data_IF_880133589869
#
_entry.id   IF_880133589869
#
_cell.length_a   1.000
_cell.length_b   1.000
_cell.length_c   1.000
_cell.angle_alpha   90.00
_cell.angle_beta   90.00
_cell.angle_gamma   90.00
#
_symmetry.space_group_name_H-M   'P 1'
#
loop_
_entity.id
_entity.type
_entity.pdbx_description
1 polymer ?
#
# COMPACT_ATOMS: atom_id res chain seq x y z
N UNK A 1 4.14 -37.52 18.11
CA UNK A 1 4.09 -36.56 17.10
C UNK A 1 5.18 -35.38 18.48
N UNK A 2 5.78 -34.71 17.86
CA UNK A 2 6.41 -33.82 19.07
C UNK A 2 5.90 -32.49 19.01
N UNK A 3 5.60 -32.15 20.60
CA UNK A 3 4.60 -31.06 21.18
C UNK A 3 5.01 -29.89 21.53
N UNK A 4 5.88 -29.34 20.14
CA UNK A 4 6.66 -27.87 20.21
C UNK A 4 5.33 -26.70 19.85
N UNK A 5 5.21 -25.96 20.15
CA UNK A 5 4.49 -24.75 20.79
C UNK A 5 5.07 -23.73 20.65
N UNK A 6 4.70 -22.68 19.78
CA UNK A 6 4.96 -21.24 19.70
C UNK A 6 5.13 -20.86 21.20
N UNK A 7 5.84 -19.48 21.92
CA UNK A 7 5.88 -18.58 23.07
C UNK A 7 4.14 -18.14 23.33
N UNK A 8 4.39 -18.59 24.64
CA UNK A 8 2.71 -17.50 24.91
C UNK A 8 1.89 -16.32 24.22
N UNK A 9 3.34 -15.32 24.19
CA UNK A 9 2.94 -13.97 23.86
C UNK A 9 3.95 -14.15 22.41
N UNK A 10 3.60 -15.08 21.52
CA UNK A 10 3.66 -14.62 20.02
C UNK A 10 3.06 -14.07 19.64
N UNK A 11 3.31 -12.72 18.25
CA UNK A 11 2.36 -12.71 18.01
C UNK A 11 2.31 -12.55 16.50
N UNK A 12 1.02 -13.47 16.42
CA UNK A 12 0.20 -13.76 15.13
C UNK A 12 -0.39 -12.32 14.14
N UNK A 13 0.07 -12.60 13.44
CA UNK A 13 -0.68 -10.78 13.13
C UNK A 13 -0.30 -10.88 11.49
N UNK A 14 -0.83 -9.68 10.47
CA UNK A 14 -0.67 -9.24 9.02
C UNK A 14 0.03 -8.24 8.83
N UNK A 15 0.74 -8.07 8.05
CA UNK A 15 1.62 -7.17 7.44
C UNK A 15 1.18 -6.61 5.74
N UNK A 16 1.03 -4.98 5.69
CA UNK A 16 0.15 -4.14 4.25
C UNK A 16 1.46 -3.35 3.94
N UNK A 17 0.99 -2.62 3.29
CA UNK A 17 1.98 -1.52 2.31
C UNK A 17 0.89 -0.48 2.47
N UNK A 18 1.37 0.78 2.44
CA UNK A 18 0.27 1.60 2.24
C UNK A 18 -0.19 2.38 0.86
N UNK A 19 0.94 2.29 0.11
CA UNK A 19 0.83 2.34 -1.31
C UNK A 19 0.30 1.10 -2.01
N UNK A 20 0.38 -0.03 -1.51
CA UNK A 20 -0.32 -1.29 -2.02
C UNK A 20 -2.01 -1.70 -1.89
N UNK A 21 -2.60 -0.82 -0.42
CA UNK A 21 -3.49 -1.09 -0.12
C UNK A 21 -4.79 0.24 0.41
N UNK A 22 -4.18 1.42 0.94
CA UNK A 22 -4.85 2.71 1.01
C UNK A 22 -5.39 3.09 -0.13
N UNK A 23 -4.92 3.04 -1.18
CA UNK A 23 -5.69 4.01 -2.25
C UNK A 23 -5.61 5.63 -2.13
N UNK A 24 -6.63 6.11 -2.55
CA UNK A 24 -7.06 7.48 -2.23
C UNK A 24 -5.92 7.94 -2.94
N UNK A 25 -5.31 8.52 -4.18
CA UNK A 25 -4.05 8.55 -3.59
C UNK A 25 -3.74 10.51 -4.03
N UNK A 26 -4.90 11.21 -4.05
CA UNK A 26 -4.46 12.79 -3.71
C UNK A 26 -5.73 13.08 -2.72
N UNK A 27 -6.59 11.98 -1.98
CA UNK A 27 -7.64 12.60 -1.27
C UNK A 27 -6.15 12.95 0.05
N UNK A 28 -7.09 14.02 0.65
CA UNK A 28 -6.25 14.21 2.05
C UNK A 28 -5.17 15.19 1.70
N UNK A 29 -5.14 15.66 0.63
CA UNK A 29 -3.81 16.16 -0.09
C UNK A 29 -2.66 15.19 -0.10
N UNK A 30 -2.52 14.20 -0.29
CA UNK A 30 -1.59 13.46 -0.97
C UNK A 30 -0.93 13.95 -1.93
N UNK A 31 0.39 14.10 -1.95
CA UNK A 31 1.47 13.98 -3.04
C UNK A 31 1.04 12.68 -3.37
N UNK A 32 1.46 12.82 -5.20
CA UNK A 32 2.39 11.43 -5.81
C UNK A 32 3.74 10.67 -5.01
N UNK A 33 3.54 10.07 -5.57
CA UNK A 33 4.84 8.98 -5.26
C UNK A 33 5.15 8.50 -6.40
N UNK A 34 6.60 7.70 -6.18
CA UNK A 34 7.06 7.12 -7.48
C UNK A 34 6.14 5.42 -8.04
N UNK A 35 5.07 5.25 -7.18
CA UNK A 35 3.83 3.72 -6.92
C UNK A 35 3.75 4.57 -7.13
N UNK A 36 2.57 5.93 -7.68
CA UNK A 36 1.47 6.39 -7.97
C UNK A 36 1.53 6.64 -9.93
N UNK A 37 3.12 6.37 -10.02
CA UNK A 37 3.40 6.88 -11.62
C UNK A 37 3.59 5.15 -12.56
N UNK A 38 3.45 4.10 -11.72
CA UNK A 38 3.85 2.88 -12.29
C UNK A 38 2.43 2.16 -12.69
N UNK A 39 2.08 2.70 -14.23
CA UNK A 39 0.82 1.47 -14.80
C UNK A 39 0.28 -0.14 -14.49
N UNK A 40 -0.28 -0.22 -14.78
CA UNK A 40 -0.80 -1.65 -15.28
C UNK A 40 -0.47 -1.86 -16.97
N UNK A 41 -0.03 -3.42 -17.07
CA UNK A 41 0.11 -3.52 -18.45
C UNK A 41 1.63 -3.63 -18.93
N UNK A 42 2.12 -3.94 -20.32
CA UNK A 42 3.08 -3.43 -21.17
C UNK A 42 4.53 -2.33 -20.84
N UNK A 43 3.47 -1.11 -20.37
CA UNK A 43 4.67 -0.14 -19.45
C UNK A 43 5.38 -0.28 -18.31
N UNK A 44 4.19 -1.28 -17.83
CA UNK A 44 4.76 -1.50 -15.76
C UNK A 44 6.25 -1.78 -15.49
N UNK A 45 6.80 -2.68 -16.29
CA UNK A 45 8.37 -3.15 -15.86
C UNK A 45 9.00 -1.82 -16.00
N UNK A 46 9.00 -1.60 -17.34
CA UNK A 46 10.36 -0.28 -17.88
C UNK A 46 10.15 0.80 -16.65
N UNK A 47 9.00 1.25 -16.03
CA UNK A 47 8.34 2.47 -15.47
C UNK A 47 9.24 1.58 -14.48
N UNK A 48 8.66 0.57 -13.71
CA UNK A 48 9.27 0.50 -12.11
C UNK A 48 10.40 -0.68 -12.24
N UNK A 49 11.11 -0.65 -13.17
CA UNK A 49 13.08 -0.60 -12.97
C UNK A 49 13.84 0.37 -13.21
N UNK A 50 12.95 1.69 -13.82
CA UNK A 50 13.80 2.75 -13.99
C UNK A 50 14.26 2.87 -15.31
N UNK A 51 13.51 2.41 -16.08
CA UNK A 51 14.71 2.03 -17.49
C UNK A 51 13.48 3.06 -18.75
N UNK A 52 13.17 4.14 -18.02
CA UNK A 52 12.09 5.52 -19.02
C UNK A 52 12.57 6.46 -17.70
N UNK A 53 13.38 7.50 -18.68
CA UNK A 53 13.91 8.56 -17.93
C UNK A 53 12.59 9.44 -17.50
N UNK A 54 11.59 9.88 -18.04
CA UNK A 54 10.37 10.86 -18.20
C UNK A 54 9.40 9.74 -18.11
N UNK A 55 8.68 9.92 -16.68
CA UNK A 55 7.41 8.99 -16.70
C UNK A 55 6.42 10.05 -16.35
N UNK A 56 5.40 10.22 -17.09
CA UNK A 56 4.27 11.16 -16.77
C UNK A 56 2.63 10.52 -16.56
N UNK A 57 1.63 10.66 -15.17
CA UNK A 57 0.63 10.28 -15.95
C UNK A 57 -0.43 10.34 -16.97
N UNK A 58 -0.72 9.22 -17.60
CA UNK A 58 -1.51 9.21 -18.72
C UNK A 58 -3.03 8.72 -18.34
N UNK A 59 -4.50 9.47 -18.69
CA UNK A 59 -5.53 9.22 -18.74
C UNK A 59 -6.08 7.96 -19.12
N UNK A 60 -5.17 7.40 -20.65
CA UNK A 60 -5.11 6.27 -20.82
C UNK A 60 -4.85 4.74 -20.05
N UNK A 61 -3.65 4.90 -19.14
CA UNK A 61 -3.37 4.42 -18.09
C UNK A 61 -4.30 3.97 -17.52
N UNK A 62 -3.91 2.76 -16.70
CA UNK A 62 -4.87 1.95 -15.53
C UNK A 62 -3.43 1.97 -14.57
N UNK A 63 -3.81 2.51 -12.93
CA UNK A 63 -2.64 3.05 -11.92
C UNK A 63 -3.10 2.11 -10.91
N UNK A 64 -3.30 0.94 -10.82
CA UNK A 64 -3.32 0.03 -9.63
C UNK A 64 -3.38 0.86 -7.80
N UNK A 65 -2.06 1.23 -7.50
CA UNK A 65 -1.98 2.03 -6.67
C UNK A 65 -3.04 3.18 -6.30
N UNK A 66 -3.64 3.76 -7.49
CA UNK A 66 -4.62 5.01 -7.27
C UNK A 66 -6.00 4.71 -6.42
N UNK A 67 -6.36 3.52 -6.44
CA UNK A 67 -7.65 3.17 -5.76
C UNK A 67 -6.96 1.93 -4.70
N UNK A 68 -6.29 0.85 -5.38
CA UNK A 68 -5.71 -0.24 -4.34
C UNK A 68 -6.89 -0.93 -4.04
N UNK A 69 -7.28 -1.64 -2.73
CA UNK A 69 -8.40 -2.17 -2.52
C UNK A 69 -9.44 -0.92 -1.50
N UNK A 70 -8.62 0.20 -1.11
CA UNK A 70 -9.79 1.45 -0.78
C UNK A 70 -9.39 1.20 0.66
N UNK A 71 -8.32 0.86 0.74
CA UNK A 71 -8.17 0.19 2.58
C UNK A 71 -8.08 1.85 3.27
N UNK A 72 -8.22 3.01 3.00
CA UNK A 72 -8.09 4.57 3.45
C UNK A 72 -9.53 4.44 3.92
N UNK A 73 -10.74 4.46 3.01
CA UNK A 73 -12.02 4.83 3.66
C UNK A 73 -12.87 3.17 3.99
N UNK A 74 -12.01 2.21 3.77
CA UNK A 74 -12.45 0.71 4.46
C UNK A 74 -11.56 0.32 5.74
N UNK A 75 -10.94 0.59 6.40
CA UNK A 75 -9.95 0.18 7.42
C UNK A 75 -10.67 0.15 8.09
N UNK A 76 -11.47 0.37 8.99
CA UNK A 76 -12.36 -0.33 10.32
C UNK A 76 -12.95 -1.58 9.75
N UNK A 77 -13.48 -1.70 8.70
CA UNK A 77 -14.04 -3.33 7.98
C UNK A 77 -13.13 -3.96 8.05
N UNK A 78 -12.29 -3.55 7.50
CA UNK A 78 -11.13 -4.74 7.10
C UNK A 78 -9.64 -5.00 8.70
N UNK A 79 -9.84 -3.89 9.56
CA UNK A 79 -9.61 -4.39 10.92
C UNK A 79 -10.57 -5.24 11.36
N UNK A 80 -11.53 -5.30 11.60
CA UNK A 80 -12.53 -5.96 12.22
C UNK A 80 -12.17 -7.48 11.71
N UNK A 81 -12.38 -8.08 10.29
CA UNK A 81 -11.78 -9.33 9.78
C UNK A 81 -10.64 -9.65 10.36
N UNK A 82 -9.54 -8.53 10.59
CA UNK A 82 -7.97 -9.35 11.23
C UNK A 82 -8.02 -9.44 12.81
N UNK A 83 -9.67 -8.79 13.62
CA UNK A 83 -9.41 -8.86 15.10
C UNK A 83 -10.28 -10.49 14.32
N UNK A 84 -10.86 -10.62 14.35
CA UNK A 84 -11.99 -12.21 13.56
C UNK A 84 -11.50 -13.15 13.73
N UNK A 85 -10.33 -13.11 13.03
CA UNK A 85 -9.23 -14.29 12.22
C UNK A 85 -8.32 -14.28 13.91
N UNK A 86 -8.28 -13.20 14.91
CA UNK A 86 -7.03 -13.81 16.11
C UNK A 86 -6.06 -12.89 16.16
N UNK A 87 -5.49 -12.18 14.89
CA UNK A 87 -4.53 -11.30 14.83
C UNK A 87 -4.27 -10.78 15.98
N UNK A 88 -3.03 -10.22 16.69
CA UNK A 88 -2.53 -9.89 17.68
C UNK A 88 -1.88 -8.37 17.43
N UNK A 89 -1.36 -8.79 16.20
CA UNK A 89 -0.65 -7.44 15.93
C UNK A 89 -1.26 -6.97 14.39
N UNK A 90 -1.12 -5.84 13.84
CA UNK A 90 -1.17 -5.26 12.62
C UNK A 90 0.16 -4.54 12.29
N UNK A 91 0.48 -4.83 11.09
CA UNK A 91 1.80 -3.87 10.55
C UNK A 91 1.51 -3.09 9.35
N UNK A 92 1.48 -1.52 9.79
CA UNK A 92 1.31 -1.30 8.79
C UNK A 92 2.41 0.26 8.17
N UNK A 93 3.00 0.73 7.07
CA UNK A 93 3.34 1.92 6.63
C UNK A 93 3.09 2.84 7.00
N UNK A 94 3.30 4.05 7.69
CA UNK A 94 2.43 5.48 7.36
C UNK A 94 3.06 6.00 5.81
N UNK A 95 1.88 6.40 5.16
CA UNK A 95 2.66 7.07 3.86
C UNK A 95 3.16 8.47 3.51
N UNK A 96 4.21 8.26 3.53
CA UNK A 96 5.31 9.64 3.90
C UNK A 96 4.56 10.83 3.08
N UNK A 97 4.04 10.72 1.59
CA UNK A 97 3.14 11.50 0.70
C UNK A 97 2.31 12.13 1.30
N UNK A 98 1.41 11.58 2.53
CA UNK A 98 0.35 12.13 3.12
C UNK A 98 0.73 12.87 4.51
N UNK A 99 1.81 12.87 4.49
CA UNK A 99 2.67 13.77 5.55
C UNK A 99 3.13 14.70 5.76
N UNK A 100 4.21 15.16 4.34
CA UNK A 100 5.00 15.57 3.86
C UNK A 100 4.89 16.20 2.40
N UNK A 101 4.02 16.98 1.84
CA UNK A 101 3.79 17.57 1.12
C UNK A 101 4.25 17.92 -0.15
N UNK A 102 5.66 17.93 0.25
CA UNK A 102 6.26 18.59 -1.10
C UNK A 102 7.88 17.89 -1.29
N UNK A 103 8.26 16.77 -1.88
CA UNK A 103 9.71 16.51 -2.19
C UNK A 103 10.32 16.48 -3.42
N UNK A 104 9.57 16.94 -4.25
CA UNK A 104 9.87 17.41 -6.09
C UNK A 104 9.85 18.76 -6.11
N UNK A 105 10.75 20.01 -5.78
CA UNK A 105 10.75 20.91 -6.61
C UNK A 105 11.91 21.24 -7.40
#
# INVERSE_FOLDING_TARGET
MSNIQFPKDFLWGGAIAANQSEGAHLTGGKGLTTVDMIPYGDNRMPIKLGQVDKVTLSEEEFYPSHNAIDFYHRYKEDIALLAEMGFKVFRVSIAWSRIFLKVMS
#
